data_IF_560775399770
#
_entry.id   IF_560775399770
#
_cell.length_a   1.000
_cell.length_b   1.000
_cell.length_c   1.000
_cell.angle_alpha   90.00
_cell.angle_beta   90.00
_cell.angle_gamma   90.00
#
_symmetry.space_group_name_H-M   'P 1'
#
loop_
_entity.id
_entity.type
_entity.pdbx_description
1 polymer ?
#
# COMPACT_ATOMS: atom_id res chain seq x y z
N UNK A 1 -4.30 20.05 0.95
CA UNK A 1 -4.67 19.48 2.01
C UNK A 1 -3.55 18.40 2.70
N UNK A 2 -4.23 18.30 3.95
CA UNK A 2 -3.05 17.22 5.01
C UNK A 2 -2.88 15.76 4.26
N UNK A 3 -1.50 15.84 4.32
CA UNK A 3 -1.37 14.65 3.22
C UNK A 3 -1.24 13.51 4.75
N UNK A 4 -2.23 12.73 4.95
CA UNK A 4 -2.62 11.53 6.02
C UNK A 4 -1.40 10.21 5.86
N UNK A 5 -0.20 10.45 6.69
CA UNK A 5 1.00 9.06 6.36
C UNK A 5 0.26 8.52 7.83
N UNK A 6 0.33 7.25 7.39
CA UNK A 6 -0.14 6.02 8.49
C UNK A 6 1.64 5.10 8.70
N UNK A 7 1.33 4.90 9.58
CA UNK A 7 2.63 4.09 10.78
C UNK A 7 3.59 5.19 11.41
N UNK A 8 4.66 4.56 12.26
CA UNK A 8 5.68 5.28 12.84
C UNK A 8 6.67 4.73 11.64
N UNK A 9 6.76 4.13 11.50
CA UNK A 9 8.30 3.37 10.94
C UNK A 9 7.84 2.64 9.18
N UNK A 10 8.65 1.87 8.31
CA UNK A 10 8.79 1.16 7.78
C UNK A 10 7.25 -0.03 7.94
N UNK A 11 6.61 -0.19 6.86
CA UNK A 11 4.99 -0.84 6.85
C UNK A 11 5.46 -1.94 6.10
N UNK A 12 5.04 -3.35 6.63
CA UNK A 12 4.90 -4.65 6.07
C UNK A 12 3.48 -5.08 5.88
N UNK A 13 3.32 -5.86 5.03
CA UNK A 13 2.45 -6.23 4.58
C UNK A 13 2.04 -7.59 4.21
N UNK A 14 1.17 -8.53 5.03
CA UNK A 14 0.90 -10.11 4.93
C UNK A 14 -0.29 -10.40 4.92
N UNK A 15 -0.65 -10.84 3.50
CA UNK A 15 -2.29 -11.53 3.29
C UNK A 15 -2.41 -13.11 4.15
N UNK A 16 -3.46 -12.42 4.98
CA UNK A 16 -4.10 -13.92 6.01
C UNK A 16 -5.46 -14.34 4.72
N UNK A 17 -5.32 -15.89 4.01
CA UNK A 17 -6.07 -16.46 3.32
C UNK A 17 -6.35 -17.73 3.85
N UNK A 18 -6.26 -18.05 5.08
CA UNK A 18 -6.48 -18.72 5.56
C UNK A 18 -8.20 -19.34 4.96
N UNK A 19 -8.79 -20.53 5.13
CA UNK A 19 -9.76 -20.91 4.22
C UNK A 19 -11.25 -20.34 4.34
N UNK A 20 -11.41 -19.25 5.42
CA UNK A 20 -12.35 -18.44 5.74
C UNK A 20 -12.13 -17.81 4.32
N UNK A 21 -13.75 -17.36 3.97
CA UNK A 21 -14.29 -16.69 2.62
C UNK A 21 -14.04 -15.12 3.03
N UNK A 22 -13.38 -14.85 3.48
CA UNK A 22 -13.09 -13.13 4.27
C UNK A 22 -11.44 -13.22 3.99
N UNK A 23 -10.85 -12.98 3.10
CA UNK A 23 -9.27 -12.69 3.34
C UNK A 23 -8.84 -11.40 3.57
N UNK A 24 -7.87 -11.20 4.02
CA UNK A 24 -7.35 -9.97 5.00
C UNK A 24 -6.49 -9.60 4.60
N UNK A 25 -5.89 -8.55 4.44
CA UNK A 25 -4.68 -7.65 4.33
C UNK A 25 -3.83 -7.09 5.78
N UNK A 26 -2.90 -7.39 6.25
CA UNK A 26 -2.50 -6.60 7.75
C UNK A 26 -1.18 -6.13 7.13
N UNK A 27 -1.44 -4.82 8.34
CA UNK A 27 -0.45 -3.48 7.84
C UNK A 27 0.38 -3.32 8.95
N UNK A 28 1.64 -3.83 9.15
CA UNK A 28 2.02 -3.55 10.19
C UNK A 28 3.46 -2.67 10.24
N UNK A 29 3.81 -2.00 11.16
CA UNK A 29 5.00 -1.55 11.34
C UNK A 29 5.98 -1.95 12.40
N UNK A 30 6.98 -1.42 12.51
CA UNK A 30 8.06 -1.77 13.82
C UNK A 30 7.22 -1.78 14.74
N UNK A 31 5.92 -1.25 15.64
CA UNK A 31 5.29 -1.23 17.22
C UNK A 31 4.04 -2.17 16.60
N UNK A 32 3.89 -2.70 15.49
CA UNK A 32 2.85 -3.59 15.61
C UNK A 32 2.28 -3.43 14.38
N UNK A 33 0.90 -4.27 14.66
CA UNK A 33 -0.55 -3.75 13.67
C UNK A 33 -0.91 -2.47 13.38
N UNK A 34 -0.55 -1.97 12.60
CA UNK A 34 -1.53 -0.50 11.93
C UNK A 34 -2.57 -0.69 11.98
N UNK A 35 -2.91 -1.57 10.82
CA UNK A 35 -4.50 -1.20 9.96
C UNK A 35 -4.61 -2.76 9.90
N UNK A 36 -5.80 -3.45 9.17
CA UNK A 36 -6.40 -4.78 8.80
C UNK A 36 -7.40 -4.17 8.06
N UNK A 37 -7.68 -4.79 6.61
CA UNK A 37 -8.11 -4.40 5.20
C UNK A 37 -8.61 -5.43 5.06
N UNK A 38 -9.86 -5.35 4.48
CA UNK A 38 -10.59 -6.75 4.00
C UNK A 38 -10.75 -6.69 2.67
N UNK A 39 -10.13 -7.61 2.10
CA UNK A 39 -9.57 -7.97 0.61
C UNK A 39 -10.74 -8.29 -0.29
N UNK A 40 -11.30 -6.82 -1.25
CA UNK A 40 -12.58 -7.40 -1.87
C UNK A 40 -12.58 -8.64 -3.52
N UNK A 41 -13.00 -10.25 -2.97
CA UNK A 41 -12.50 -10.43 -3.91
C UNK A 41 -11.99 -9.98 -5.22
N UNK A 42 -12.30 -9.10 -5.93
CA UNK A 42 -11.48 -8.45 -7.51
C UNK A 42 -10.14 -8.13 -7.12
N UNK A 43 -9.88 -8.04 -6.46
CA UNK A 43 -8.32 -7.54 -5.66
C UNK A 43 -7.58 -8.60 -5.40
N UNK A 44 -8.03 -9.83 -4.59
CA UNK A 44 -7.29 -10.87 -4.11
C UNK A 44 -6.68 -11.58 -4.91
N UNK A 45 -6.50 -11.24 -6.63
CA UNK A 45 -5.44 -11.93 -7.64
C UNK A 45 -4.24 -10.98 -7.69
N UNK A 46 -4.39 -9.84 -7.48
CA UNK A 46 -3.61 -9.03 -7.95
C UNK A 46 -3.11 -8.65 -6.44
N UNK A 47 -3.77 -8.99 -5.63
CA UNK A 47 -2.46 -8.91 -4.28
C UNK A 47 -1.84 -9.92 -4.29
N UNK A 48 -2.05 -10.98 -4.36
CA UNK A 48 -1.53 -12.44 -4.58
C UNK A 48 0.21 -11.82 -5.13
N UNK A 49 -0.46 -11.42 -6.67
CA UNK A 49 0.61 -11.24 -8.15
C UNK A 49 1.48 -10.11 -6.92
N UNK A 50 1.22 -9.03 -6.44
CA UNK A 50 2.36 -8.34 -5.74
C UNK A 50 3.00 -8.80 -4.86
N UNK A 51 2.35 -9.47 -3.92
CA UNK A 51 3.11 -10.02 -2.72
C UNK A 51 4.35 -11.24 -3.14
N UNK A 52 3.74 -11.79 -4.11
CA UNK A 52 4.82 -13.09 -4.50
C UNK A 52 5.57 -12.29 -5.35
N UNK A 53 5.35 -11.25 -5.88
CA UNK A 53 6.74 -10.49 -6.43
C UNK A 53 7.57 -9.56 -6.09
N UNK A 54 7.96 -9.94 -4.29
CA UNK A 54 8.56 -9.34 -3.31
C UNK A 54 9.91 -9.33 -3.87
N UNK A 55 10.83 -8.33 -3.73
CA UNK A 55 12.39 -7.96 -4.95
C UNK A 55 13.07 -7.66 -3.28
N UNK A 56 14.36 -7.47 -3.71
CA UNK A 56 15.19 -6.63 -3.17
C UNK A 56 14.66 -5.56 -2.09
N UNK A 57 14.31 -5.55 -1.26
CA UNK A 57 13.71 -4.65 -0.52
C UNK A 57 13.88 -3.14 -1.08
N UNK A 58 13.25 -2.36 -1.21
CA UNK A 58 13.31 -0.71 -1.54
C UNK A 58 12.21 0.09 -0.57
N UNK A 59 12.94 0.93 -0.02
CA UNK A 59 11.72 1.74 0.36
C UNK A 59 10.96 2.65 -0.34
N UNK A 60 9.75 2.58 -0.37
CA UNK A 60 9.16 3.44 -1.48
C UNK A 60 7.95 4.01 -0.38
N UNK A 61 6.90 4.91 -1.13
CA UNK A 61 5.28 5.29 -1.02
C UNK A 61 4.40 4.73 -1.87
N UNK A 62 3.13 4.61 -0.64
CA UNK A 62 2.16 5.00 -2.01
C UNK A 62 1.36 6.26 -1.93
N UNK A 63 1.06 6.43 -3.17
CA UNK A 63 -0.03 7.79 -3.91
C UNK A 63 -1.03 7.08 -4.11
N UNK A 64 -2.15 7.09 -3.50
CA UNK A 64 -3.84 7.25 -3.91
C UNK A 64 -4.05 8.57 -5.11
N UNK A 65 -4.24 8.48 -6.02
CA UNK A 65 -4.97 9.28 -6.78
C UNK A 65 -6.64 9.22 -7.24
N UNK A 66 -6.97 10.16 -7.04
CA UNK A 66 -8.69 10.84 -7.21
C UNK A 66 -9.58 10.63 -8.88
N UNK A 67 -10.36 10.68 -9.37
CA UNK A 67 -10.88 11.04 -10.19
C UNK A 67 -10.19 11.97 -11.20
N UNK A 68 -9.90 12.99 -10.23
CA UNK A 68 -9.31 14.64 -11.06
C UNK A 68 -7.73 14.22 -10.99
N UNK A 69 -7.41 13.16 -10.95
CA UNK A 69 -5.70 12.64 -11.23
C UNK A 69 -4.93 13.46 -9.68
N UNK A 70 -5.54 13.68 -9.18
CA UNK A 70 -4.55 14.38 -8.13
C UNK A 70 -4.27 13.26 -6.81
N UNK A 71 -3.25 13.86 -6.10
CA UNK A 71 -3.23 13.23 -5.23
C UNK A 71 -4.07 13.08 -4.14
N UNK A 72 -4.64 11.89 -3.57
CA UNK A 72 -5.85 12.13 -2.97
C UNK A 72 -5.26 12.08 -0.65
N UNK A 73 -4.36 10.96 -1.19
CA UNK A 73 -3.83 10.07 -0.13
C UNK A 73 -1.98 9.93 -0.33
N UNK A 74 -1.68 9.82 1.04
CA UNK A 74 -0.32 9.15 0.44
C UNK A 74 -0.02 8.21 2.06
N UNK A 75 0.52 7.09 1.69
CA UNK A 75 0.39 6.03 2.58
C UNK A 75 1.89 5.75 2.61
N UNK A 76 2.32 5.30 4.22
CA UNK A 76 4.01 5.44 4.33
C UNK A 76 4.40 5.11 4.13
N UNK A 77 6.35 4.73 4.25
CA UNK A 77 7.50 3.83 3.61
C UNK A 77 6.91 2.58 3.97
N UNK A 78 7.09 1.94 3.02
CA UNK A 78 7.40 0.05 2.62
C UNK A 78 9.09 0.11 2.38
N UNK A 79 8.95 -1.01 2.88
CA UNK A 79 10.25 -1.63 2.60
C UNK A 79 10.58 -3.03 1.39
N UNK A 80 9.16 -2.70 1.06
CA UNK A 80 9.13 -3.37 -0.38
C UNK A 80 8.09 -3.06 -1.38
N UNK A 81 8.48 -3.05 -2.44
CA UNK A 81 7.05 -2.46 -3.88
C UNK A 81 5.81 -2.84 -3.63
N UNK A 82 5.87 -4.89 -3.38
CA UNK A 82 5.17 -5.69 -3.90
C UNK A 82 4.20 -5.58 -2.49
N UNK A 83 4.40 -5.33 -1.28
CA UNK A 83 3.88 -4.83 -0.39
C UNK A 83 2.60 -3.80 -0.72
N UNK A 84 3.51 -2.50 -0.88
CA UNK A 84 3.05 -1.47 -1.07
C UNK A 84 1.82 -0.86 -2.47
N UNK A 85 2.33 -2.23 -3.33
CA UNK A 85 1.42 -2.30 -4.62
C UNK A 85 -0.09 -3.41 -4.21
N UNK A 86 0.34 -4.22 -3.08
CA UNK A 86 -0.73 -5.07 -2.57
C UNK A 86 -1.72 -4.20 -1.77
N UNK A 87 -1.13 -3.44 -0.83
CA UNK A 87 -2.13 -2.19 -0.37
C UNK A 87 -2.95 -1.31 -1.01
N UNK A 88 -2.26 -1.20 -2.43
CA UNK A 88 -2.82 -0.32 -3.12
C UNK A 88 -3.70 -0.84 -3.92
N UNK A 89 -4.24 -2.02 -4.24
CA UNK A 89 -4.71 -2.82 -5.09
C UNK A 89 -5.91 -3.36 -3.99
N UNK A 90 -5.69 -2.98 -3.12
CA UNK A 90 -6.61 -3.29 -1.74
C UNK A 90 -7.64 -1.92 -1.36
N UNK A 91 -6.83 -0.57 -1.52
CA UNK A 91 -8.03 0.77 -1.70
C UNK A 91 -8.51 0.93 -2.54
N UNK A 92 -7.72 1.17 -3.84
CA UNK A 92 -8.42 0.97 -5.15
C UNK A 92 -9.70 0.10 -5.34
N UNK A 93 -9.67 -1.19 -4.68
CA UNK A 93 -10.63 -2.16 -4.41
C UNK A 93 -11.90 -1.43 -3.78
N UNK A 94 -11.31 -0.46 -2.60
CA UNK A 94 -12.37 -0.65 -1.82
C UNK A 94 -12.83 0.88 -1.59
N UNK A 95 -12.35 2.11 -2.27
CA UNK A 95 -13.01 3.02 -2.57
C UNK A 95 -13.25 4.04 -3.90
N UNK A 96 -14.61 3.87 -4.15
CA UNK A 96 -14.91 4.58 -5.77
C UNK A 96 -14.37 5.67 -6.16
N UNK A 97 -13.88 6.83 -4.98
CA UNK A 97 -13.10 7.56 -5.72
C UNK A 97 -11.76 7.64 -5.47
N UNK A 98 -11.05 6.70 -5.82
CA UNK A 98 -9.86 5.96 -6.21
C UNK A 98 -9.85 5.79 -7.59
N UNK A 99 -9.49 6.55 -8.54
CA UNK A 99 -9.03 5.91 -10.06
C UNK A 99 -7.98 5.14 -10.12
N UNK A 100 -6.86 5.33 -9.27
CA UNK A 100 -5.54 4.91 -9.44
C UNK A 100 -4.39 5.01 -8.26
N UNK A 101 -3.32 4.29 -7.85
CA UNK A 101 -2.18 4.26 -7.73
C UNK A 101 -0.79 4.01 -7.80
N UNK A 102 0.14 4.95 -7.04
CA UNK A 102 1.50 5.04 -7.82
C UNK A 102 2.60 4.81 -6.58
N UNK A 103 3.13 3.42 -6.89
CA UNK A 103 4.33 3.55 -6.00
C UNK A 103 5.75 4.39 -6.13
N UNK A 104 5.93 5.11 -5.57
CA UNK A 104 6.61 6.10 -6.07
C UNK A 104 7.80 6.24 -4.69
N UNK A 105 9.25 6.50 -5.15
CA UNK A 105 9.89 7.07 -4.63
C UNK A 105 9.79 7.62 -2.37
N UNK A 106 10.42 7.36 -1.41
CA UNK A 106 10.12 7.87 -0.26
C UNK A 106 9.91 9.42 -0.25
N UNK A 107 9.46 10.21 0.42
CA UNK A 107 9.06 11.64 0.58
C UNK A 107 10.20 11.71 1.13
N UNK A 108 11.68 11.94 1.18
CA UNK A 108 12.78 12.67 2.25
C UNK A 108 13.74 11.25 1.94
N UNK A 109 14.93 11.87 0.80
CA UNK A 109 15.69 11.53 0.13
C UNK A 109 16.01 12.85 -0.51
N UNK A 110 17.62 13.33 -0.43
CA UNK A 110 17.33 14.70 -0.83
C UNK A 110 17.08 14.87 -2.02
N UNK A 111 16.69 16.08 -2.61
CA UNK A 111 16.77 16.19 -4.44
C UNK A 111 18.45 16.54 -4.41
N UNK A 112 18.88 15.49 -5.23
CA UNK A 112 20.12 15.64 -5.97
C UNK A 112 19.53 16.53 -6.90
N UNK A 113 19.87 17.88 -6.69
CA UNK A 113 20.48 18.31 -7.66
C UNK A 113 21.57 18.13 -8.59
N UNK A 114 20.94 17.85 -10.09
CA UNK A 114 21.39 17.99 -11.62
C UNK A 114 20.77 18.38 -12.65
#
# INVERSE_FOLDING_TARGET
MAKQRIGRGPLDVALQDTPTSHPRLYVRDGNGLVVVLPVPPRSLPAVRVHLDRSGPGRECDVELVDDRGEVASRWGVFTDPGAAAALAAVLIGTDRDLVGARVVAPAGGPATAR
#
